data_IF_022520659306
#
_entry.id   IF_022520659306
#
_cell.length_a   1.000
_cell.length_b   1.000
_cell.length_c   1.000
_cell.angle_alpha   90.00
_cell.angle_beta   90.00
_cell.angle_gamma   90.00
#
_symmetry.space_group_name_H-M   'P 1'
#
loop_
_entity.id
_entity.type
_entity.pdbx_description
1 polymer ?
#
# COMPACT_ATOMS: atom_id res chain seq x y z
N UNK A 1 -5.17 23.70 29.38
CA UNK A 1 -4.65 23.05 28.30
C UNK A 1 -2.96 23.91 27.55
N UNK A 2 -1.86 22.86 27.67
CA UNK A 2 -0.85 23.55 27.38
C UNK A 2 -0.27 23.36 25.98
N UNK A 3 0.31 24.97 25.58
CA UNK A 3 0.58 25.09 24.07
C UNK A 3 1.44 24.45 23.52
N UNK A 4 2.15 23.73 24.32
CA UNK A 4 4.00 22.68 23.62
C UNK A 4 3.78 22.33 23.66
N UNK A 5 4.12 21.62 21.88
CA UNK A 5 4.42 20.15 21.34
C UNK A 5 5.43 19.27 21.95
N UNK A 6 5.19 18.28 22.21
CA UNK A 6 6.14 17.45 23.02
C UNK A 6 6.24 16.45 21.99
N UNK A 7 8.12 15.94 22.27
CA UNK A 7 8.49 14.93 21.37
C UNK A 7 9.07 13.89 22.04
N UNK A 8 8.89 12.47 22.26
CA UNK A 8 9.08 11.12 22.21
C UNK A 8 10.30 10.63 21.35
N UNK A 9 11.68 10.98 21.80
CA UNK A 9 12.55 10.70 20.61
C UNK A 9 12.84 9.06 20.13
N UNK A 10 13.62 8.98 19.25
CA UNK A 10 14.22 7.11 19.21
C UNK A 10 14.71 6.60 20.70
N UNK A 11 14.78 5.79 21.10
CA UNK A 11 15.30 5.19 22.39
C UNK A 11 14.81 5.80 23.30
N UNK A 12 13.80 6.21 23.62
CA UNK A 12 13.58 6.86 24.70
C UNK A 12 12.29 6.00 25.22
N UNK A 13 12.05 6.67 26.46
CA UNK A 13 11.12 5.77 27.28
C UNK A 13 10.26 6.90 28.21
N UNK A 14 9.10 6.72 28.09
CA UNK A 14 8.10 7.72 28.44
C UNK A 14 7.25 6.72 29.50
N UNK A 15 6.96 6.67 30.73
CA UNK A 15 6.68 5.41 31.52
C UNK A 15 5.68 6.03 32.68
N UNK A 16 4.25 5.44 32.90
CA UNK A 16 3.49 5.99 33.75
C UNK A 16 3.45 4.48 34.77
N UNK A 17 4.07 4.47 36.17
CA UNK A 17 3.66 3.96 37.21
C UNK A 17 1.99 3.48 37.18
N UNK A 18 1.11 4.55 37.49
CA UNK A 18 -0.61 4.41 37.73
C UNK A 18 -0.99 4.72 36.55
N UNK A 19 -0.92 6.06 35.86
CA UNK A 19 -1.19 6.49 34.96
C UNK A 19 -0.94 7.22 33.99
N UNK A 20 -1.02 7.49 32.57
CA UNK A 20 -0.06 8.35 31.82
C UNK A 20 -0.67 9.49 31.24
N UNK A 21 -0.62 10.73 31.91
CA UNK A 21 -1.29 11.68 30.80
C UNK A 21 -0.55 12.66 30.32
N UNK A 22 -1.07 12.49 28.98
CA UNK A 22 0.12 13.66 27.80
C UNK A 22 -0.87 14.97 27.51
N UNK A 23 -0.61 15.89 27.68
CA UNK A 23 -1.61 17.34 27.29
C UNK A 23 -0.54 18.28 26.64
N UNK A 24 -1.37 18.82 25.31
CA UNK A 24 -0.33 19.73 24.96
C UNK A 24 -1.13 19.63 23.25
N UNK A 25 -0.24 20.54 22.62
CA UNK A 25 -0.40 20.74 21.22
C UNK A 25 -0.59 19.95 20.17
N UNK A 26 0.94 19.65 20.16
CA UNK A 26 1.07 18.19 19.62
C UNK A 26 2.11 17.27 20.17
N UNK A 27 1.40 15.83 19.59
CA UNK A 27 3.01 14.82 19.83
C UNK A 27 3.54 14.04 18.51
N UNK A 28 5.08 14.21 19.19
CA UNK A 28 5.20 12.91 18.19
C UNK A 28 5.96 11.99 18.68
N UNK A 29 5.62 10.53 18.85
CA UNK A 29 6.44 9.73 19.41
C UNK A 29 7.33 8.98 18.47
N UNK A 30 8.67 8.06 18.56
CA UNK A 30 9.56 7.58 17.89
C UNK A 30 10.15 6.49 19.03
N UNK A 31 9.86 6.72 20.39
CA UNK A 31 10.35 6.25 21.22
C UNK A 31 9.30 4.93 21.72
N UNK A 32 9.28 4.57 23.15
CA UNK A 32 8.47 3.45 23.57
C UNK A 32 7.36 4.80 24.69
N UNK A 33 6.44 4.38 24.54
CA UNK A 33 5.47 5.34 25.79
C UNK A 33 4.50 4.00 26.37
N UNK A 34 4.86 4.03 27.55
CA UNK A 34 3.76 2.65 28.35
C UNK A 34 3.51 3.12 30.06
N UNK A 35 2.22 2.64 30.40
CA UNK A 35 1.32 2.63 31.57
C UNK A 35 0.74 1.59 31.98
N UNK A 36 1.06 1.49 33.20
CA UNK A 36 1.08 -0.27 33.88
C UNK A 36 -0.79 0.14 34.21
N UNK A 37 -1.57 2.02 34.09
CA UNK A 37 -2.93 1.80 34.15
C UNK A 37 -2.95 2.16 32.58
N UNK A 38 -4.19 3.28 33.41
CA UNK A 38 -5.05 3.86 32.14
C UNK A 38 -3.34 5.47 31.08
N UNK A 39 -4.22 4.79 30.41
CA UNK A 39 -3.50 6.19 29.46
C UNK A 39 -4.25 7.52 28.99
N UNK A 40 -3.97 8.59 28.93
CA UNK A 40 -5.01 9.79 28.68
C UNK A 40 -3.96 10.60 27.58
N UNK A 41 -4.51 10.89 26.62
CA UNK A 41 -3.61 11.65 25.66
C UNK A 41 -4.71 12.80 25.28
N UNK A 42 -4.19 14.15 25.60
CA UNK A 42 -5.24 15.03 25.40
C UNK A 42 -4.13 16.36 24.42
N UNK A 43 -4.46 16.45 23.16
CA UNK A 43 -3.78 16.95 22.34
C UNK A 43 -5.03 18.27 22.09
N UNK A 44 -4.53 19.20 21.51
CA UNK A 44 -5.73 20.25 20.44
C UNK A 44 -5.19 20.37 19.24
N UNK A 45 -3.88 19.69 18.64
CA UNK A 45 -3.82 19.69 16.81
C UNK A 45 -3.25 18.05 17.10
N UNK A 46 -1.91 17.92 16.64
CA UNK A 46 -1.87 16.15 16.24
C UNK A 46 -1.13 15.58 16.90
N UNK A 47 -1.30 14.13 16.89
CA UNK A 47 -1.01 12.83 17.76
C UNK A 47 -0.59 12.23 16.46
N UNK A 48 1.27 11.48 16.10
CA UNK A 48 1.96 11.29 15.39
C UNK A 48 2.85 10.06 16.59
N UNK A 49 2.56 8.84 15.84
CA UNK A 49 3.26 7.60 16.57
C UNK A 49 3.79 6.85 15.64
N UNK A 50 4.87 6.79 16.14
CA UNK A 50 6.13 5.93 14.71
C UNK A 50 6.26 4.22 15.72
N UNK A 51 6.19 4.41 16.91
CA UNK A 51 6.65 3.29 17.51
C UNK A 51 5.68 2.70 18.34
N UNK A 52 5.76 2.16 19.36
CA UNK A 52 5.06 1.48 20.52
C UNK A 52 4.27 2.29 21.27
N UNK A 53 2.92 2.56 21.95
CA UNK A 53 2.41 3.17 22.62
C UNK A 53 1.89 1.60 23.36
N UNK A 54 1.69 1.78 24.31
CA UNK A 54 1.08 0.98 25.46
C UNK A 54 0.21 1.45 26.94
N UNK A 55 -0.56 0.63 27.30
CA UNK A 55 -1.41 0.71 28.28
C UNK A 55 -1.85 -0.15 29.54
N UNK A 56 -2.09 -1.42 29.93
CA UNK A 56 -2.66 -2.16 30.86
C UNK A 56 -4.07 -1.63 31.01
N UNK A 57 -4.32 -0.65 31.95
CA UNK A 57 -5.26 -0.13 32.08
C UNK A 57 -6.41 0.46 30.28
N UNK A 58 -7.66 1.39 31.16
CA UNK A 58 -8.19 2.06 29.77
C UNK A 58 -7.20 3.14 29.24
N UNK A 59 -7.83 3.64 27.56
CA UNK A 59 -6.92 4.53 27.10
C UNK A 59 -7.95 5.32 26.38
N UNK A 60 -7.59 6.52 26.56
CA UNK A 60 -8.29 7.91 25.98
C UNK A 60 -7.51 8.96 25.07
N UNK A 61 -7.81 8.95 23.98
CA UNK A 61 -7.09 9.78 22.83
C UNK A 61 -8.00 10.75 22.41
N UNK A 62 -7.38 11.97 22.78
CA UNK A 62 -8.28 12.88 22.20
C UNK A 62 -7.28 14.00 21.18
N UNK A 63 -7.19 14.30 19.97
CA UNK A 63 -6.57 15.32 18.87
C UNK A 63 -7.04 15.67 17.72
N UNK A 64 -6.77 16.33 17.32
CA UNK A 64 -7.25 16.81 15.70
C UNK A 64 -7.25 16.01 15.00
N UNK A 65 -5.90 15.42 14.69
CA UNK A 65 -5.45 13.42 13.51
C UNK A 65 -4.42 13.08 14.78
N UNK A 66 -5.34 11.98 14.34
CA UNK A 66 -4.37 10.48 15.07
C UNK A 66 -3.23 9.75 13.79
N UNK A 67 -2.22 10.04 14.21
CA UNK A 67 -1.44 8.59 13.16
C UNK A 67 -0.77 7.91 13.63
N UNK A 68 -1.18 6.51 13.19
CA UNK A 68 -0.27 5.39 14.14
C UNK A 68 0.04 4.87 12.86
N UNK A 69 1.30 4.79 12.62
CA UNK A 69 2.02 4.68 11.13
C UNK A 69 3.20 4.32 11.28
N UNK A 70 3.44 2.85 10.99
CA UNK A 70 4.33 1.69 10.82
C UNK A 70 5.72 1.95 9.28
N UNK A 71 6.25 1.56 9.02
CA UNK A 71 7.01 1.31 7.58
C UNK A 71 7.41 0.29 6.98
N UNK A 72 7.29 0.27 6.06
CA UNK A 72 8.45 -0.80 5.25
C UNK A 72 9.91 -0.42 4.77
N UNK A 73 10.70 -1.60 5.46
CA UNK A 73 12.28 -1.65 4.85
C UNK A 73 12.35 -2.85 3.73
N UNK A 74 13.29 -2.81 3.34
CA UNK A 74 14.03 -3.38 2.23
C UNK A 74 13.47 -3.50 0.94
N UNK A 75 13.26 -4.41 -0.43
CA UNK A 75 14.06 -3.83 -1.40
C UNK A 75 12.37 -4.95 -2.29
N UNK A 76 12.57 -5.11 -3.83
CA UNK A 76 11.98 -5.87 -4.37
C UNK A 76 12.90 -6.41 -5.56
N UNK A 77 12.32 -7.67 -6.43
CA UNK A 77 12.95 -8.30 -7.37
C UNK A 77 12.12 -8.46 -8.44
N UNK A 78 12.92 -8.85 -9.50
CA UNK A 78 12.07 -8.64 -10.68
C UNK A 78 11.89 -10.24 -11.60
N UNK A 79 10.63 -10.63 -11.75
CA UNK A 79 10.95 -12.29 -12.60
C UNK A 79 9.86 -11.57 -13.67
N UNK A 80 10.28 -12.37 -14.83
CA UNK A 80 9.68 -12.63 -15.92
C UNK A 80 8.70 -14.06 -16.09
N UNK A 81 7.20 -13.43 -15.62
CA UNK A 81 6.26 -14.43 -16.08
C UNK A 81 5.04 -14.45 -16.66
N UNK A 82 4.69 -15.24 -17.53
CA UNK A 82 3.53 -15.41 -18.56
C UNK A 82 2.40 -14.79 -17.70
N UNK A 83 1.83 -13.86 -18.72
CA UNK A 83 0.22 -13.25 -18.43
C UNK A 83 -0.47 -14.13 -17.69
N UNK A 84 -0.71 -15.05 -18.26
CA UNK A 84 -2.04 -16.30 -17.41
C UNK A 84 -1.26 -16.41 -16.11
N UNK A 85 -0.35 -16.32 -15.32
CA UNK A 85 0.48 -16.57 -14.30
C UNK A 85 0.91 -15.28 -13.54
N UNK A 86 0.56 -14.09 -13.93
CA UNK A 86 0.74 -12.93 -13.46
C UNK A 86 -0.15 -12.03 -12.71
N UNK A 87 0.31 -11.28 -11.50
CA UNK A 87 -0.34 -11.18 -10.30
C UNK A 87 -1.68 -9.94 -11.48
N UNK A 88 -0.87 -9.44 -12.39
CA UNK A 88 -1.11 -8.38 -13.21
C UNK A 88 -2.90 -8.63 -14.27
N UNK A 89 -4.25 -8.51 -13.66
CA UNK A 89 -4.89 -8.68 -14.34
C UNK A 89 -5.38 -7.50 -14.94
N UNK A 90 -5.46 -7.90 -16.46
CA UNK A 90 -5.93 -6.65 -17.96
C UNK A 90 -7.05 -6.35 -17.44
N UNK A 91 -8.34 -6.97 -16.77
CA UNK A 91 -9.52 -6.08 -16.33
C UNK A 91 -9.43 -4.76 -15.24
N UNK A 92 -8.58 -5.15 -14.48
CA UNK A 92 -7.98 -3.93 -13.81
C UNK A 92 -7.11 -2.62 -13.79
N UNK A 93 -7.22 -2.87 -15.47
CA UNK A 93 -5.69 -2.17 -15.80
C UNK A 93 -6.69 -0.95 -16.23
N UNK A 94 -6.34 0.47 -16.53
CA UNK A 94 -6.96 1.54 -16.87
C UNK A 94 -7.25 1.39 -18.18
N UNK A 95 -8.22 2.21 -18.96
CA UNK A 95 -8.70 1.91 -19.77
C UNK A 95 -7.72 2.34 -20.95
N UNK A 96 -7.70 3.28 -20.92
CA UNK A 96 -6.62 4.37 -21.51
C UNK A 96 -5.26 3.56 -21.39
N UNK A 97 -4.58 3.08 -20.75
CA UNK A 97 -3.85 2.20 -21.02
C UNK A 97 -3.87 0.65 -21.63
N UNK A 98 -4.71 0.40 -21.65
CA UNK A 98 -5.38 -1.13 -22.65
C UNK A 98 -5.58 -0.81 -24.08
N UNK A 99 -5.56 0.71 -24.08
CA UNK A 99 -6.20 1.42 -25.62
C UNK A 99 -4.86 1.61 -26.25
N UNK A 100 -3.89 2.23 -25.38
CA UNK A 100 -2.37 2.82 -25.50
C UNK A 100 -1.85 1.77 -26.05
N UNK A 101 -1.39 0.23 -25.65
CA UNK A 101 -1.22 -0.75 -25.32
C UNK A 101 -1.51 -1.65 -26.59
N UNK A 102 -2.86 -1.71 -27.14
CA UNK A 102 -3.21 -1.56 -28.34
C UNK A 102 -3.11 -1.32 -29.57
N UNK A 103 -2.65 0.55 -29.62
CA UNK A 103 -2.34 1.07 -30.65
C UNK A 103 -0.80 0.91 -30.58
N UNK A 104 -0.04 0.40 -29.91
CA UNK A 104 1.43 0.65 -30.13
C UNK A 104 1.50 -1.16 -30.88
N UNK A 105 1.23 -1.92 -29.96
CA UNK A 105 0.68 -3.55 -30.89
C UNK A 105 0.48 -3.19 -32.93
N UNK A 106 -0.59 -2.52 -33.18
CA UNK A 106 -0.95 -2.06 -33.94
C UNK A 106 0.26 -1.26 -35.15
N UNK A 107 0.93 -0.39 -34.25
CA UNK A 107 1.83 0.49 -35.00
C UNK A 107 3.21 -0.49 -35.26
N UNK A 108 3.26 -1.59 -34.34
CA UNK A 108 4.58 -2.39 -34.26
C UNK A 108 4.40 -3.38 -36.02
N UNK A 109 3.29 -3.37 -36.83
CA UNK A 109 2.88 -3.81 -37.92
C UNK A 109 4.00 -3.87 -38.59
N UNK A 110 4.54 -5.10 -39.11
CA UNK A 110 5.47 -5.36 -40.54
C UNK A 110 5.35 -6.70 -40.99
N UNK A 111 6.03 -6.66 -42.06
CA UNK A 111 5.73 -7.77 -43.03
C UNK A 111 4.44 -8.02 -43.55
N UNK A 112 4.34 -9.88 -43.76
CA UNK A 112 3.23 -9.92 -44.39
C UNK A 112 1.78 -10.41 -43.53
N UNK A 113 1.29 -8.75 -42.88
CA UNK A 113 0.26 -9.18 -42.17
C UNK A 113 -1.26 -9.52 -42.94
N UNK A 114 -1.97 -10.01 -42.91
CA UNK A 114 -3.38 -10.56 -43.32
C UNK A 114 -4.34 -9.65 -42.69
N UNK A 115 -4.43 -10.47 -41.41
CA UNK A 115 -5.62 -9.85 -40.37
C UNK A 115 -5.38 -10.31 -39.38
N UNK A 116 -6.17 -9.71 -38.30
CA UNK A 116 -6.30 -10.27 -37.04
C UNK A 116 -6.96 -11.50 -36.56
N UNK A 117 -6.14 -12.29 -35.90
CA UNK A 117 -6.91 -13.51 -34.99
C UNK A 117 -7.52 -13.30 -33.88
N UNK A 118 -7.53 -12.17 -32.91
CA UNK A 118 -7.80 -11.32 -32.08
C UNK A 118 -8.48 -10.07 -32.11
N UNK A 119 -9.18 -9.75 -31.67
CA UNK A 119 -10.03 -8.36 -31.27
C UNK A 119 -8.69 -7.33 -30.52
N UNK A 120 -8.18 -7.54 -29.66
CA UNK A 120 -7.32 -6.53 -29.04
C UNK A 120 -5.99 -7.91 -28.66
N UNK A 121 -5.05 -7.14 -28.33
CA UNK A 121 -3.94 -7.60 -27.79
C UNK A 121 -4.24 -8.08 -26.08
N UNK A 122 -3.20 -9.11 -25.76
CA UNK A 122 -3.25 -9.77 -24.56
C UNK A 122 -2.33 -9.80 -24.22
N UNK A 123 -2.85 -9.44 -22.35
CA UNK A 123 -0.86 -9.78 -21.78
C UNK A 123 0.03 -11.24 -21.65
N UNK A 124 0.76 -11.05 -23.09
CA UNK A 124 1.63 -12.41 -22.95
C UNK A 124 2.58 -12.72 -22.08
N UNK A 125 3.06 -11.41 -21.22
CA UNK A 125 4.20 -11.94 -20.46
C UNK A 125 4.28 -10.43 -19.60
N UNK A 126 4.62 -10.89 -18.02
CA UNK A 126 5.08 -9.04 -17.17
C UNK A 126 6.34 -9.56 -16.88
N UNK A 127 7.16 -8.58 -16.66
CA UNK A 127 8.22 -8.76 -15.61
C UNK A 127 8.04 -7.69 -14.54
N UNK A 128 7.39 -8.78 -13.84
CA UNK A 128 6.62 -8.53 -12.03
C UNK A 128 7.33 -8.52 -11.25
N UNK A 129 7.23 -7.34 -10.51
CA UNK A 129 8.11 -6.62 -9.09
C UNK A 129 7.46 -7.90 -7.91
N UNK A 130 8.57 -8.51 -7.48
CA UNK A 130 8.19 -9.39 -6.14
C UNK A 130 8.50 -8.95 -5.01
N UNK A 131 8.00 -8.75 -4.35
CA UNK A 131 8.32 -7.95 -2.80
C UNK A 131 9.10 -8.73 -2.22
N UNK A 132 10.43 -8.13 -1.32
CA UNK A 132 10.74 -8.62 0.02
C UNK A 132 11.15 -7.72 1.05
N UNK A 133 9.41 -6.90 0.93
CA UNK A 133 9.58 -5.86 1.71
C UNK A 133 9.54 -6.03 3.35
N UNK A 134 10.06 -5.53 4.14
CA UNK A 134 9.62 -6.40 5.75
C UNK A 134 8.64 -4.57 6.58
N UNK A 135 7.79 -5.32 7.41
CA UNK A 135 6.88 -4.54 7.51
C UNK A 135 7.84 -4.02 9.10
N UNK A 136 7.82 -2.82 9.42
CA UNK A 136 7.82 -2.29 11.03
C UNK A 136 6.84 -1.52 11.42
N UNK A 137 6.01 -1.96 12.23
CA UNK A 137 5.15 -2.17 12.28
C UNK A 137 4.83 -0.97 13.68
N UNK A 138 4.29 0.38 13.73
CA UNK A 138 3.74 1.01 15.08
C UNK A 138 2.73 0.18 16.23
N UNK A 139 2.05 0.25 16.73
CA UNK A 139 1.29 -0.32 17.87
C UNK A 139 0.93 0.88 18.44
N UNK A 140 -0.52 0.56 18.96
CA UNK A 140 -1.07 1.39 19.93
C UNK A 140 -1.99 -0.14 20.77
N UNK A 141 -1.52 -0.33 22.13
CA UNK A 141 -2.14 -1.64 22.51
C UNK A 141 -2.59 -0.99 23.89
N UNK A 142 -3.72 -1.24 24.01
CA UNK A 142 -4.66 -1.16 25.51
C UNK A 142 -5.17 -2.62 26.35
N UNK A 143 -4.61 -2.18 27.31
CA UNK A 143 -5.74 -3.59 27.83
C UNK A 143 -7.32 -3.34 28.22
N UNK A 144 -7.36 -2.56 28.46
CA UNK A 144 -8.87 -1.75 28.80
C UNK A 144 -9.56 -1.56 27.51
N UNK A 145 -10.61 -0.57 27.33
CA UNK A 145 -11.44 0.57 26.40
C UNK A 145 -10.29 0.68 26.24
N UNK A 146 -10.36 1.36 24.78
CA UNK A 146 -9.98 2.74 23.90
C UNK A 146 -10.91 3.33 23.49
N UNK A 147 -10.75 4.37 24.02
CA UNK A 147 -11.66 5.49 23.42
C UNK A 147 -10.67 6.68 22.00
N UNK A 148 -11.25 6.73 21.02
CA UNK A 148 -10.63 8.09 20.31
C UNK A 148 -11.79 9.54 19.80
N UNK A 149 -11.21 10.26 19.81
CA UNK A 149 -12.15 11.47 20.12
C UNK A 149 -11.29 12.47 19.50
N UNK A 150 -11.27 11.87 18.09
CA UNK A 150 -10.00 12.34 17.15
C UNK A 150 -11.29 13.61 16.19
N UNK A 151 -10.64 14.98 16.11
CA UNK A 151 -11.47 16.19 15.30
C UNK A 151 -11.88 15.56 13.70
N UNK A 152 -10.86 15.23 12.81
CA UNK A 152 -10.49 14.95 11.85
C UNK A 152 -10.43 13.49 11.34
N UNK A 153 -8.98 13.21 11.18
CA UNK A 153 -8.73 11.95 10.50
C UNK A 153 -8.25 10.96 11.74
N UNK A 154 -8.42 9.84 11.91
CA UNK A 154 -7.91 8.88 12.15
C UNK A 154 -7.24 7.81 10.97
N UNK A 155 -5.63 7.76 10.98
CA UNK A 155 -5.10 7.60 10.18
C UNK A 155 -4.01 5.82 11.06
N UNK A 156 -4.60 4.67 10.65
CA UNK A 156 -3.80 3.42 11.10
C UNK A 156 -2.95 2.98 9.68
N UNK A 157 -1.90 3.46 9.60
CA UNK A 157 -1.26 2.66 8.30
C UNK A 157 0.00 1.34 8.78
N UNK A 158 -0.10 0.91 8.09
CA UNK A 158 0.94 -0.70 8.73
C UNK A 158 1.17 -0.15 9.85
N UNK A 159 0.37 -0.38 10.60
CA UNK A 159 0.28 -0.38 12.01
C UNK A 159 -1.00 -1.29 12.78
N UNK A 160 -0.85 -1.59 14.16
CA UNK A 160 -1.91 -2.45 14.78
C UNK A 160 -2.33 -1.57 15.67
N UNK A 161 -3.85 -1.88 16.28
CA UNK A 161 -4.59 -1.19 17.24
C UNK A 161 -5.35 -2.31 17.98
N UNK A 162 -4.73 -2.00 19.14
CA UNK A 162 -5.35 -3.08 19.97
C UNK A 162 -5.71 -2.80 20.79
N UNK A 163 -7.03 -2.83 21.58
CA UNK A 163 -7.86 -3.07 22.55
C UNK A 163 -7.99 -4.55 23.49
N UNK A 164 -7.71 -4.57 24.68
CA UNK A 164 -8.12 -5.99 25.38
C UNK A 164 -9.71 -6.12 25.52
N UNK A 165 -10.57 -4.84 25.62
CA UNK A 165 -11.98 -4.63 25.66
C UNK A 165 -12.38 -3.84 24.18
N UNK A 166 -13.27 -3.00 24.34
CA UNK A 166 -14.00 -2.09 22.93
C UNK A 166 -13.01 -1.17 22.84
N UNK A 167 -13.25 -0.74 21.47
CA UNK A 167 -12.71 0.55 20.73
C UNK A 167 -13.63 1.04 20.48
N UNK A 168 -13.95 1.92 20.45
CA UNK A 168 -14.46 3.52 20.68
C UNK A 168 -14.11 4.15 19.56
N UNK A 169 -14.41 4.49 18.25
CA UNK A 169 -13.75 5.60 17.50
C UNK A 169 -14.94 6.98 16.83
N UNK A 170 -14.44 7.85 17.88
CA UNK A 170 -15.27 9.17 16.83
C UNK A 170 -14.54 9.99 16.60
N UNK A 171 -14.41 9.86 15.07
CA UNK A 171 -13.30 10.79 13.94
C UNK A 171 -13.88 10.68 12.63
N UNK A 172 -14.14 11.89 12.24
CA UNK A 172 -14.63 12.61 11.04
C UNK A 172 -13.80 11.30 9.55
N UNK A 173 -13.12 10.84 9.85
CA UNK A 173 -12.30 9.80 8.59
C UNK A 173 -11.62 9.08 9.15
N UNK A 174 -12.00 7.47 9.11
CA UNK A 174 -10.86 5.99 9.84
C UNK A 174 -10.43 5.82 8.21
N UNK A 175 -8.83 5.65 8.15
CA UNK A 175 -7.96 5.30 7.35
C UNK A 175 -7.27 3.94 7.89
N UNK A 176 -7.50 3.01 7.65
CA UNK A 176 -6.85 1.51 7.89
C UNK A 176 -6.56 0.81 6.62
N UNK A 177 -5.24 1.28 6.81
CA UNK A 177 -4.32 0.69 5.58
C UNK A 177 -3.44 -0.04 5.30
N UNK A 178 -2.35 -0.46 4.52
CA UNK A 178 -1.08 -1.11 4.57
C UNK A 178 -0.13 -0.32 3.93
N UNK A 179 1.08 0.08 4.44
CA UNK A 179 1.70 0.77 3.40
C UNK A 179 1.85 0.17 1.61
N UNK A 180 1.93 0.56 0.98
CA UNK A 180 2.27 0.40 -0.56
C UNK A 180 3.50 0.95 -1.22
N UNK A 181 5.00 0.29 -1.56
CA UNK A 181 5.90 0.81 -2.08
C UNK A 181 5.66 0.23 -3.97
N UNK A 182 5.25 1.03 -4.41
CA UNK A 182 5.37 1.29 -6.16
C UNK A 182 6.44 1.03 -6.52
N UNK A 183 6.69 -0.05 -7.68
CA UNK A 183 7.18 -0.67 -8.50
C UNK A 183 7.36 -0.62 -9.95
N UNK A 184 8.58 -0.07 -10.38
CA UNK A 184 7.76 0.19 -12.41
C UNK A 184 8.34 -1.22 -12.89
N UNK A 185 7.20 -1.72 -13.36
CA UNK A 185 7.14 -2.91 -14.10
C UNK A 185 7.10 -3.02 -15.69
N UNK A 186 6.87 -3.89 -16.87
CA UNK A 186 6.56 -3.96 -17.73
C UNK A 186 6.13 -4.85 -18.14
N UNK A 187 4.79 -4.41 -19.17
CA UNK A 187 3.73 -5.64 -19.39
C UNK A 187 4.08 -5.42 -20.81
N UNK A 188 4.69 -6.91 -21.14
CA UNK A 188 4.52 -7.19 -22.74
C UNK A 188 2.79 -7.41 -23.59
N UNK A 189 2.55 -6.88 -23.83
CA UNK A 189 1.01 -7.01 -24.77
C UNK A 189 1.15 -7.55 -26.13
N UNK A 190 0.36 -8.57 -26.66
CA UNK A 190 0.69 -9.40 -27.91
C UNK A 190 -0.93 -9.70 -28.56
N UNK A 191 -0.47 -9.31 -29.87
CA UNK A 191 -2.18 -9.19 -30.40
C UNK A 191 -1.89 -10.68 -31.98
N UNK A 192 -2.53 -11.52 -31.96
CA UNK A 192 -2.48 -12.47 -32.66
C UNK A 192 -2.41 -11.84 -34.10
N UNK A 193 -2.05 -12.52 -34.99
CA UNK A 193 -2.60 -12.14 -36.26
C UNK A 193 -2.19 -13.67 -37.27
N UNK A 194 -2.25 -13.36 -38.84
CA UNK A 194 -2.45 -14.26 -39.36
C UNK A 194 -1.81 -13.87 -40.79
N UNK A 195 -0.88 -14.06 -41.72
CA UNK A 195 -0.37 -14.31 -42.71
C UNK A 195 -0.35 -15.59 -43.79
N UNK A 196 -0.07 -14.99 -45.24
CA UNK A 196 -0.29 -15.98 -46.33
C UNK A 196 1.30 -16.21 -46.49
N UNK A 197 1.73 -17.75 -47.10
CA UNK A 197 3.10 -17.98 -47.74
C UNK A 197 2.80 -19.00 -48.74
N UNK A 198 3.51 -19.30 -49.35
CA UNK A 198 3.76 -20.26 -50.40
C UNK A 198 4.37 -20.95 -50.15
N UNK A 199 4.33 -22.45 -49.79
CA UNK A 199 5.08 -23.70 -49.88
C UNK A 199 4.63 -24.87 -50.29
N UNK A 200 4.87 -24.92 -51.74
CA UNK A 200 4.08 -25.75 -53.18
C UNK A 200 2.67 -25.78 -52.75
N UNK A 201 1.85 -25.19 -52.19
CA UNK A 201 0.67 -24.50 -51.76
C UNK A 201 0.29 -23.19 -51.35
N UNK A 202 -1.19 -23.02 -51.09
CA UNK A 202 -0.91 -21.90 -49.49
C UNK A 202 -1.28 -21.92 -48.98
N UNK A 203 -0.51 -21.63 -47.72
CA UNK A 203 -0.54 -21.96 -46.32
C UNK A 203 -1.13 -20.29 -45.54
N UNK A 204 -1.65 -21.10 -44.49
CA UNK A 204 -1.35 -19.35 -43.45
C UNK A 204 -0.91 -19.89 -42.38
N UNK A 205 0.22 -19.05 -42.41
CA UNK A 205 0.76 -18.59 -40.57
C UNK A 205 0.19 -17.96 -39.54
N UNK A 206 0.57 -18.07 -38.40
CA UNK A 206 0.40 -17.50 -37.50
C UNK A 206 1.54 -16.55 -36.72
N UNK A 207 1.67 -15.38 -36.08
CA UNK A 207 2.48 -14.51 -35.62
C UNK A 207 2.11 -13.92 -34.44
N UNK A 208 2.34 -13.33 -34.04
CA UNK A 208 2.18 -11.89 -32.66
C UNK A 208 2.94 -10.70 -33.36
N UNK A 209 2.26 -9.69 -33.06
CA UNK A 209 3.18 -7.83 -32.84
C UNK A 209 3.01 -7.80 -31.65
N UNK A 210 3.90 -7.25 -30.64
CA UNK A 210 4.29 -7.08 -29.23
C UNK A 210 4.63 -5.30 -28.91
N UNK A 211 3.81 -5.13 -27.78
CA UNK A 211 4.36 -3.83 -27.23
C UNK A 211 4.75 -3.78 -26.05
N UNK A 212 5.81 -3.34 -25.75
CA UNK A 212 5.98 -2.94 -24.10
C UNK A 212 5.93 -2.25 -23.48
N UNK A 213 4.78 -2.17 -22.05
CA UNK A 213 4.04 -1.26 -21.48
C UNK A 213 4.97 -0.79 -20.36
N UNK A 214 4.91 0.33 -19.70
CA UNK A 214 5.66 0.69 -18.62
C UNK A 214 4.08 0.59 -17.69
N UNK A 215 4.10 -0.07 -16.80
CA UNK A 215 2.86 -0.10 -15.49
C UNK A 215 3.54 0.30 -14.13
N UNK A 216 2.90 0.68 -13.02
CA UNK A 216 3.67 1.12 -11.56
C UNK A 216 2.39 -0.39 -10.77
N UNK A 217 2.88 -1.06 -9.90
CA UNK A 217 2.83 -2.39 -9.44
C UNK A 217 2.97 -1.59 -8.21
N UNK A 218 1.96 -1.57 -7.22
CA UNK A 218 1.67 -1.64 -6.15
C UNK A 218 2.07 -2.90 -5.14
N UNK A 219 3.37 -3.01 -4.19
CA UNK A 219 3.93 -3.68 -3.17
C UNK A 219 3.50 -3.59 -2.39
N UNK A 220 3.69 -4.75 -0.91
CA UNK A 220 3.10 -4.40 -0.11
C UNK A 220 4.63 -5.64 0.84
N UNK A 221 4.28 -5.82 2.37
CA UNK A 221 5.26 -6.45 3.24
C UNK A 221 4.68 -8.09 2.85
N UNK A 222 5.90 -8.99 2.77
CA UNK A 222 5.49 -10.09 2.83
C UNK A 222 5.16 -10.87 3.91
#
# INVERSE_FOLDING_TARGET
KGNNSFKNNENSLLYGRESLKLEGKDFTNKGDVSSFGNLNMNFTGDITNFNTIEAAGDGEITANNFTNKGYLTGSHSYKWVRGSKSSINKNNLPKEFIEKANRDVVRNKHGKFRDWDETEANIERVKEAESHYKSNKAYLKIGGNLTFNVTNKLLNQEADILAGKNIIINAGELDNTREGKEADIIITFARKYHYRYWRGKNRTGHGYFRADEAYKQTLYAD
#
